data_IF_753168113700
#
_entry.id   IF_753168113700
#
_cell.length_a   1.000
_cell.length_b   1.000
_cell.length_c   1.000
_cell.angle_alpha   90.00
_cell.angle_beta   90.00
_cell.angle_gamma   90.00
#
_symmetry.space_group_name_H-M   'P 1'
#
loop_
_entity.id
_entity.type
_entity.pdbx_description
1 polymer ?
#
# COMPACT_ATOMS: atom_id res chain seq x y z
N UNK A 1 9.15 -35.63 -2.74
CA UNK A 1 8.86 -35.58 -4.26
C UNK A 1 7.17 -36.08 -4.73
N UNK A 2 6.46 -35.16 -4.50
CA UNK A 2 5.08 -34.98 -4.81
C UNK A 2 4.50 -34.34 -6.20
N UNK A 3 4.87 -34.94 -7.08
CA UNK A 3 4.50 -34.56 -8.32
C UNK A 3 3.00 -34.95 -8.95
N UNK A 4 2.15 -33.94 -8.09
CA UNK A 4 1.03 -33.93 -8.71
C UNK A 4 0.61 -33.36 -10.13
N UNK A 5 0.49 -33.95 -11.02
CA UNK A 5 0.40 -33.40 -12.46
C UNK A 5 -1.45 -33.10 -12.09
N UNK A 6 -1.17 -31.67 -11.90
CA UNK A 6 -2.61 -31.16 -11.77
C UNK A 6 -2.81 -30.85 -13.60
N UNK A 7 -3.31 -31.36 -13.99
CA UNK A 7 -4.22 -31.34 -15.05
C UNK A 7 -5.26 -29.81 -14.77
N UNK A 8 -5.03 -28.80 -15.40
CA UNK A 8 -5.57 -27.62 -14.52
C UNK A 8 -6.54 -27.39 -16.19
N UNK A 9 -8.14 -27.62 -15.80
CA UNK A 9 -8.42 -26.91 -16.49
C UNK A 9 -8.66 -26.02 -16.62
N UNK A 10 -8.20 -25.25 -17.80
CA UNK A 10 -7.01 -24.07 -17.43
C UNK A 10 -8.43 -22.57 -17.73
N UNK A 11 -8.91 -21.70 -17.16
CA UNK A 11 -9.54 -20.34 -17.31
C UNK A 11 -9.08 -19.91 -18.46
N UNK A 12 -9.61 -19.80 -19.69
CA UNK A 12 -9.46 -19.52 -21.41
C UNK A 12 -8.98 -17.72 -20.93
N UNK A 13 -9.12 -17.36 -20.51
CA UNK A 13 -8.50 -16.10 -20.45
C UNK A 13 -7.19 -15.92 -18.91
N UNK A 14 -6.54 -16.97 -18.49
CA UNK A 14 -5.31 -17.51 -17.85
C UNK A 14 -4.54 -18.45 -18.38
N UNK A 15 -3.22 -17.82 -19.33
CA UNK A 15 -2.66 -18.94 -19.81
C UNK A 15 -1.11 -18.63 -18.69
N UNK A 16 -1.26 -20.30 -18.09
CA UNK A 16 -0.03 -20.66 -17.15
C UNK A 16 1.29 -19.90 -17.46
N UNK A 17 2.31 -19.31 -17.51
CA UNK A 17 3.46 -19.66 -17.73
C UNK A 17 4.68 -19.36 -17.03
N UNK A 18 5.58 -20.06 -17.28
CA UNK A 18 6.99 -20.61 -15.70
C UNK A 18 7.61 -19.56 -16.29
N UNK A 19 7.88 -18.77 -14.25
CA UNK A 19 9.18 -18.02 -14.08
C UNK A 19 9.40 -17.94 -12.87
N UNK A 20 10.67 -17.09 -12.03
CA UNK A 20 11.46 -17.29 -11.71
C UNK A 20 11.23 -16.07 -10.55
N UNK A 21 11.55 -15.62 -8.98
CA UNK A 21 11.33 -14.81 -8.16
C UNK A 21 12.78 -14.84 -7.74
N UNK A 22 13.15 -13.71 -7.64
CA UNK A 22 15.06 -13.74 -7.02
C UNK A 22 14.82 -12.51 -5.87
N UNK A 23 14.55 -12.99 -4.53
CA UNK A 23 14.14 -12.01 -3.75
C UNK A 23 15.85 -11.70 -2.95
N UNK A 24 15.88 -10.39 -2.95
CA UNK A 24 17.40 -9.83 -1.55
C UNK A 24 16.51 -9.80 -0.29
N UNK A 25 17.48 -9.82 0.89
CA UNK A 25 17.38 -9.82 2.00
C UNK A 25 17.28 -8.34 2.34
N UNK A 26 18.64 -7.67 1.82
CA UNK A 26 19.30 -6.28 1.91
C UNK A 26 19.42 -5.52 0.50
N UNK A 27 19.05 -4.49 1.08
CA UNK A 27 18.79 -2.83 -0.23
C UNK A 27 20.19 -3.15 -1.07
N UNK A 28 21.20 -3.27 -0.71
CA UNK A 28 22.54 -3.04 -0.92
C UNK A 28 23.09 -4.65 -1.86
N UNK A 29 22.21 -5.64 -1.58
CA UNK A 29 22.03 -7.23 -1.78
C UNK A 29 21.30 -6.77 -3.85
N UNK A 30 20.02 -6.18 -3.25
CA UNK A 30 19.45 -6.06 -4.55
C UNK A 30 20.23 -5.36 -6.09
N UNK A 31 20.54 -3.97 -5.48
CA UNK A 31 21.87 -2.99 -6.25
C UNK A 31 22.68 -3.67 -7.02
N UNK A 32 23.78 -4.29 -6.31
CA UNK A 32 25.08 -5.04 -6.84
C UNK A 32 24.38 -6.23 -7.28
N UNK A 33 22.99 -6.64 -7.84
CA UNK A 33 22.59 -8.02 -8.68
C UNK A 33 23.27 -7.86 -10.01
N UNK A 34 24.03 -8.91 -10.84
CA UNK A 34 24.29 -8.82 -11.68
C UNK A 34 22.89 -9.11 -12.67
N UNK A 35 22.04 -8.34 -12.64
CA UNK A 35 20.72 -8.38 -13.79
C UNK A 35 21.49 -8.31 -15.30
N UNK A 36 22.04 -8.54 -16.07
CA UNK A 36 22.75 -9.17 -17.07
C UNK A 36 23.18 -10.49 -17.21
N UNK A 37 23.75 -11.22 -16.23
CA UNK A 37 23.63 -12.76 -16.08
C UNK A 37 22.65 -13.25 -15.85
N UNK A 38 21.75 -12.71 -14.97
CA UNK A 38 20.41 -13.47 -14.08
C UNK A 38 19.48 -13.34 -15.63
N UNK A 39 19.69 -12.36 -16.83
CA UNK A 39 18.86 -12.26 -17.93
C UNK A 39 19.21 -13.53 -18.60
N UNK A 40 20.47 -13.61 -18.95
CA UNK A 40 21.40 -14.75 -19.79
C UNK A 40 21.05 -15.99 -19.59
N UNK A 41 21.02 -16.60 -18.02
CA UNK A 41 20.53 -17.62 -17.52
C UNK A 41 19.49 -17.42 -17.61
N UNK A 42 18.46 -16.86 -16.87
CA UNK A 42 16.76 -17.35 -17.54
C UNK A 42 16.49 -17.27 -19.38
N UNK A 43 17.13 -16.54 -20.08
CA UNK A 43 17.34 -16.81 -21.74
C UNK A 43 17.51 -17.93 -21.98
N UNK A 44 18.73 -18.57 -21.39
CA UNK A 44 19.58 -19.85 -21.66
C UNK A 44 18.47 -20.76 -21.41
N UNK A 45 17.74 -20.95 -20.55
CA UNK A 45 16.78 -22.04 -20.38
C UNK A 45 15.74 -21.92 -21.07
N UNK A 46 15.14 -21.11 -21.67
CA UNK A 46 14.18 -20.62 -23.09
C UNK A 46 15.05 -21.40 -24.59
N UNK A 47 16.12 -21.03 -24.61
CA UNK A 47 17.38 -21.41 -25.50
C UNK A 47 17.33 -23.29 -25.54
N UNK A 48 17.57 -23.72 -24.23
CA UNK A 48 17.27 -25.12 -24.04
C UNK A 48 16.79 -25.96 -24.13
N UNK A 49 15.33 -25.22 -23.76
CA UNK A 49 13.96 -26.17 -23.82
C UNK A 49 13.41 -25.95 -25.77
N UNK A 50 14.19 -24.76 -26.18
CA UNK A 50 13.91 -24.75 -27.46
C UNK A 50 14.78 -26.20 -28.55
N UNK A 51 16.39 -26.00 -27.88
CA UNK A 51 16.68 -27.83 -28.66
C UNK A 51 16.27 -28.89 -27.87
N UNK A 52 16.09 -28.70 -27.09
CA UNK A 52 16.00 -30.24 -26.36
C UNK A 52 14.21 -30.91 -27.41
N UNK A 53 13.33 -29.78 -27.30
CA UNK A 53 12.21 -29.87 -28.22
C UNK A 53 10.94 -29.89 -26.86
N UNK A 54 11.45 -29.60 -26.14
CA UNK A 54 10.18 -29.34 -24.68
C UNK A 54 9.51 -28.21 -25.45
N UNK A 55 10.26 -26.99 -25.75
CA UNK A 55 9.33 -26.13 -26.06
C UNK A 55 8.09 -26.14 -27.62
N UNK A 56 8.13 -27.67 -27.90
CA UNK A 56 7.36 -27.33 -29.03
C UNK A 56 6.06 -28.20 -28.00
N UNK A 57 6.46 -29.40 -27.02
CA UNK A 57 5.11 -30.09 -26.17
C UNK A 57 4.92 -29.17 -25.74
N UNK A 58 5.26 -28.15 -24.55
CA UNK A 58 4.46 -26.89 -24.02
C UNK A 58 5.36 -25.32 -24.70
N UNK A 59 4.86 -24.99 -25.39
CA UNK A 59 4.53 -23.72 -25.92
C UNK A 59 4.86 -22.53 -24.70
N UNK A 60 3.99 -23.08 -23.95
CA UNK A 60 4.04 -21.85 -22.66
C UNK A 60 5.03 -21.34 -22.28
N UNK A 61 6.62 -22.27 -22.03
CA UNK A 61 7.71 -21.83 -21.66
C UNK A 61 8.86 -20.77 -22.41
N UNK A 62 8.06 -20.37 -23.64
CA UNK A 62 8.96 -19.27 -24.37
C UNK A 62 8.07 -18.47 -23.83
N UNK A 63 7.91 -17.66 -23.20
CA UNK A 63 6.54 -16.74 -22.12
C UNK A 63 7.59 -16.16 -21.12
N UNK A 64 8.30 -17.29 -20.91
CA UNK A 64 8.92 -17.54 -19.67
C UNK A 64 9.50 -16.09 -18.88
N UNK A 65 9.51 -15.32 -17.35
CA UNK A 65 9.31 -14.47 -16.74
C UNK A 65 10.45 -14.42 -15.52
N UNK A 66 11.05 -13.41 -15.41
CA UNK A 66 12.02 -13.12 -13.93
C UNK A 66 11.41 -11.99 -13.49
N UNK A 67 11.39 -11.98 -12.06
CA UNK A 67 11.36 -10.75 -11.02
C UNK A 67 12.63 -10.54 -10.33
N UNK A 68 12.99 -10.07 -10.01
CA UNK A 68 14.66 -9.52 -9.25
C UNK A 68 13.25 -8.46 -7.87
N UNK A 69 13.72 -9.04 -6.93
CA UNK A 69 13.11 -7.95 -5.86
C UNK A 69 13.71 -7.83 -4.42
N UNK A 70 13.68 -7.00 -4.00
CA UNK A 70 13.53 -6.60 -2.62
C UNK A 70 12.44 -6.13 -1.57
N UNK A 71 12.03 -6.54 -0.32
CA UNK A 71 11.26 -5.96 0.48
C UNK A 71 11.45 -5.65 1.51
N UNK A 72 11.39 -4.22 1.92
CA UNK A 72 11.82 -3.65 3.11
C UNK A 72 10.50 -3.29 3.64
N UNK A 73 10.22 -4.65 4.63
CA UNK A 73 9.33 -4.91 5.59
C UNK A 73 9.20 -3.71 6.83
N UNK A 74 10.24 -3.04 7.23
CA UNK A 74 9.95 -1.78 8.12
C UNK A 74 9.23 -0.57 7.63
N UNK A 75 9.70 -0.36 6.86
CA UNK A 75 9.09 0.88 5.58
C UNK A 75 7.69 0.18 4.88
N UNK A 76 7.61 -0.71 4.80
CA UNK A 76 6.82 -1.07 3.46
C UNK A 76 6.74 -1.10 2.12
N UNK A 77 8.11 -0.65 1.63
CA UNK A 77 8.47 -0.21 0.65
C UNK A 77 9.00 -1.49 -0.11
N UNK A 78 8.33 -1.72 -1.32
CA UNK A 78 8.60 -3.22 -2.22
C UNK A 78 9.19 -2.85 -3.64
N UNK A 79 10.61 -3.07 -3.82
CA UNK A 79 11.13 -2.82 -5.14
C UNK A 79 11.16 -4.11 -5.75
N UNK A 80 10.67 -3.64 -7.32
CA UNK A 80 11.14 -5.13 -7.87
C UNK A 80 11.27 -4.67 -9.46
N UNK A 81 11.55 -5.51 -10.18
CA UNK A 81 11.93 -5.69 -11.72
C UNK A 81 11.63 -6.71 -12.36
N UNK A 82 10.69 -6.21 -13.65
CA UNK A 82 10.10 -7.46 -14.54
C UNK A 82 11.51 -7.61 -15.34
N UNK A 83 11.76 -8.84 -15.82
CA UNK A 83 12.62 -9.26 -17.09
C UNK A 83 11.56 -9.90 -17.86
N UNK A 84 10.99 -9.81 -19.01
CA UNK A 84 10.60 -10.77 -19.58
C UNK A 84 12.09 -11.53 -21.38
N UNK A 85 12.20 -12.01 -20.67
CA UNK A 85 13.93 -12.68 -21.93
C UNK A 85 13.54 -12.92 -22.88
N UNK A 86 14.22 -12.38 -23.96
CA UNK A 86 13.83 -12.59 -25.45
C UNK A 86 15.16 -12.78 -26.07
N UNK A 87 15.23 -13.86 -26.93
CA UNK A 87 16.18 -13.85 -28.07
C UNK A 87 15.84 -12.98 -28.98
N UNK A 88 17.51 -12.36 -29.39
CA UNK A 88 17.36 -11.57 -30.25
C UNK A 88 18.08 -12.57 -31.35
N UNK A 89 17.52 -12.31 -32.42
CA UNK A 89 18.06 -12.90 -33.81
C UNK A 89 19.24 -12.06 -34.55
N UNK A 90 20.16 -12.64 -35.08
CA UNK A 90 21.48 -12.00 -35.39
C UNK A 90 21.80 -12.45 -36.90
N UNK A 91 21.51 -11.53 -38.50
CA UNK A 91 20.60 -10.96 -38.09
C UNK A 91 19.41 -10.53 -37.95
N UNK A 92 18.71 -8.87 -37.21
CA UNK A 92 17.36 -8.55 -36.35
C UNK A 92 16.58 -9.64 -37.57
N UNK A 93 15.43 -10.42 -37.25
CA UNK A 93 14.12 -10.43 -37.94
C UNK A 93 13.26 -9.40 -38.37
N UNK A 94 12.96 -9.33 -40.56
CA UNK A 94 13.16 -8.23 -40.50
C UNK A 94 11.52 -8.29 -41.34
N UNK A 95 10.09 -7.45 -40.38
CA UNK A 95 8.74 -7.36 -40.66
C UNK A 95 8.51 -6.74 -42.45
N UNK A 96 8.32 -7.64 -42.88
CA UNK A 96 8.41 -7.64 -44.68
C UNK A 96 6.89 -7.17 -44.57
N UNK A 97 6.00 -7.14 -43.48
CA UNK A 97 4.11 -6.48 -43.89
C UNK A 97 3.31 -7.19 -42.52
N UNK A 98 2.47 -6.25 -42.30
CA UNK A 98 1.94 -6.17 -41.52
C UNK A 98 -0.14 -5.99 -41.55
N UNK A 99 -1.11 -6.58 -41.98
CA UNK A 99 -2.12 -5.93 -42.15
C UNK A 99 -3.53 -7.00 -41.33
N UNK A 100 -4.05 -6.13 -40.80
CA UNK A 100 -5.59 -6.74 -39.59
C UNK A 100 -5.84 -8.22 -40.62
N UNK A 101 -6.13 -8.97 -39.41
CA UNK A 101 -6.51 -10.28 -39.63
C UNK A 101 -8.26 -10.18 -40.49
N UNK A 102 -9.11 -9.37 -40.77
CA UNK A 102 -10.16 -9.66 -41.00
C UNK A 102 -10.34 -10.29 -42.01
N UNK A 103 -10.06 -10.84 -42.89
CA UNK A 103 -9.85 -11.52 -43.54
C UNK A 103 -10.27 -13.28 -43.68
N UNK A 104 -10.06 -13.73 -42.27
CA UNK A 104 -10.18 -15.24 -42.01
C UNK A 104 -10.72 -15.04 -40.49
N UNK A 105 -11.52 -16.29 -40.85
CA UNK A 105 -12.37 -17.01 -39.26
C UNK A 105 -11.60 -16.71 -38.25
N UNK A 106 -12.37 -17.16 -37.40
CA UNK A 106 -12.55 -16.89 -36.50
C UNK A 106 -11.70 -18.23 -35.61
N UNK A 107 -10.95 -18.31 -34.94
CA UNK A 107 -9.73 -19.37 -34.13
C UNK A 107 -10.38 -19.75 -32.80
N UNK A 108 -10.65 -20.85 -32.34
CA UNK A 108 -10.61 -21.31 -30.50
C UNK A 108 -9.32 -22.00 -30.47
N UNK A 109 -8.96 -21.20 -30.22
CA UNK A 109 -7.07 -21.82 -29.50
C UNK A 109 -7.63 -22.47 -28.10
N UNK A 110 -5.87 -23.37 -27.53
CA UNK A 110 -6.52 -23.18 -26.46
C UNK A 110 -5.02 -23.97 -25.96
N UNK A 111 -4.15 -23.30 -26.82
CA UNK A 111 -2.89 -23.11 -26.46
C UNK A 111 -2.44 -21.55 -27.08
N UNK A 112 -1.26 -21.35 -25.90
CA UNK A 112 -0.78 -19.46 -26.45
C UNK A 112 0.00 -19.23 -27.84
N UNK A 113 0.53 -20.56 -28.14
CA UNK A 113 1.17 -20.86 -29.55
C UNK A 113 0.83 -22.21 -29.94
N UNK A 114 0.41 -21.57 -31.39
CA UNK A 114 -0.21 -22.61 -32.35
C UNK A 114 -0.33 -22.72 -33.75
N UNK A 115 -0.57 -23.80 -34.74
CA UNK A 115 -0.45 -23.90 -35.84
C UNK A 115 -1.83 -23.51 -36.33
N UNK A 116 -2.21 -22.63 -37.42
CA UNK A 116 -2.95 -21.88 -38.45
C UNK A 116 -3.26 -23.33 -39.75
N UNK A 117 -3.43 -24.01 -40.03
CA UNK A 117 -3.96 -24.63 -41.12
C UNK A 117 -4.88 -24.55 -41.84
N UNK A 118 -4.95 -23.51 -42.88
CA UNK A 118 -5.75 -23.24 -44.29
C UNK A 118 -5.64 -24.20 -45.41
N UNK A 119 -7.26 -24.96 -45.51
CA UNK A 119 -7.44 -25.96 -46.74
C UNK A 119 -7.45 -25.35 -47.91
N UNK A 120 -7.30 -25.73 -49.20
CA UNK A 120 -7.86 -25.36 -50.49
C UNK A 120 -9.53 -25.01 -50.28
N UNK A 121 -10.01 -25.85 -49.70
CA UNK A 121 -11.77 -25.25 -49.82
C UNK A 121 -12.13 -24.10 -48.34
N UNK A 122 -10.75 -23.23 -48.37
CA UNK A 122 -11.34 -22.33 -47.24
C UNK A 122 -11.43 -22.78 -45.54
N UNK A 123 -11.38 -24.06 -45.42
CA UNK A 123 -11.16 -24.89 -44.55
C UNK A 123 -10.23 -24.05 -42.95
N UNK A 124 -10.59 -23.55 -41.78
CA UNK A 124 -9.36 -23.24 -40.98
C UNK A 124 -9.64 -24.61 -39.61
N UNK A 125 -8.47 -25.04 -39.54
CA UNK A 125 -8.09 -25.46 -39.01
C UNK A 125 -6.90 -25.13 -37.55
N UNK A 126 -7.00 -25.23 -36.46
CA UNK A 126 -5.68 -25.05 -35.60
C UNK A 126 -5.24 -26.28 -34.64
N UNK A 127 -3.94 -26.51 -34.96
CA UNK A 127 -2.82 -27.60 -34.19
C UNK A 127 -2.22 -27.05 -33.63
N UNK A 128 -1.41 -28.30 -32.63
CA UNK A 128 -0.51 -27.89 -31.78
C UNK A 128 0.79 -28.24 -32.59
N UNK A 129 1.84 -27.29 -31.90
CA UNK A 129 3.36 -27.07 -32.66
C UNK A 129 3.50 -28.12 -33.23
N UNK A 130 3.78 -29.78 -32.36
CA UNK A 130 4.36 -30.65 -32.41
C UNK A 130 3.94 -31.46 -33.83
N UNK A 131 1.98 -30.94 -34.46
CA UNK A 131 1.78 -31.86 -35.77
C UNK A 131 2.14 -31.15 -37.01
N UNK A 132 3.25 -30.45 -36.82
CA UNK A 132 4.34 -29.50 -38.01
C UNK A 132 4.22 -30.68 -39.15
N UNK A 133 5.09 -31.78 -39.19
CA UNK A 133 4.85 -32.18 -39.93
C UNK A 133 4.16 -33.24 -40.71
N UNK A 134 2.95 -33.56 -40.03
CA UNK A 134 1.64 -33.65 -40.63
C UNK A 134 1.04 -32.73 -41.45
N UNK A 135 0.97 -31.55 -41.18
CA UNK A 135 0.53 -30.35 -41.98
C UNK A 135 1.13 -29.84 -43.07
N UNK A 136 2.70 -30.18 -43.27
CA UNK A 136 3.24 -29.71 -44.00
C UNK A 136 3.13 -30.47 -45.59
N UNK A 137 2.65 -31.36 -45.92
CA UNK A 137 2.71 -32.49 -46.82
C UNK A 137 1.44 -32.07 -47.56
N UNK A 138 -0.05 -31.48 -46.95
CA UNK A 138 -0.96 -31.57 -47.04
C UNK A 138 -1.66 -30.02 -48.52
N UNK A 139 -0.17 -29.78 -48.64
CA UNK A 139 -0.59 -28.22 -49.82
C UNK A 139 -1.44 -27.63 -49.13
N UNK A 140 -1.77 -27.22 -48.02
CA UNK A 140 -2.56 -26.22 -47.37
C UNK A 140 -1.47 -24.98 -46.72
N UNK A 141 -1.98 -23.80 -46.90
CA UNK A 141 -1.28 -22.72 -46.48
C UNK A 141 -1.43 -22.58 -44.76
N UNK A 142 -0.20 -22.28 -44.37
CA UNK A 142 0.40 -22.52 -43.07
C UNK A 142 0.49 -20.70 -42.41
N UNK A 143 -0.28 -20.87 -40.99
CA UNK A 143 0.37 -19.67 -40.35
C UNK A 143 0.57 -19.69 -38.91
N UNK A 144 1.65 -19.37 -38.41
CA UNK A 144 2.28 -19.56 -37.20
C UNK A 144 1.56 -18.72 -35.67
N UNK A 145 0.33 -18.70 -35.26
CA UNK A 145 -0.19 -18.25 -34.05
C UNK A 145 0.13 -18.52 -32.81
N UNK A 146 -0.08 -17.40 -31.89
CA UNK A 146 0.62 -16.90 -31.07
C UNK A 146 -0.72 -15.94 -30.12
N UNK A 147 -1.06 -16.13 -29.00
CA UNK A 147 -1.63 -15.38 -28.41
C UNK A 147 -0.71 -13.97 -28.22
N UNK A 148 -0.92 -12.74 -28.60
CA UNK A 148 -0.37 -11.72 -28.80
C UNK A 148 -1.09 -10.81 -27.84
N UNK A 149 -0.41 -10.18 -26.77
CA UNK A 149 -0.69 -9.43 -25.70
C UNK A 149 -0.78 -7.77 -25.85
N UNK A 150 -0.35 -7.76 -27.00
CA UNK A 150 0.10 -6.34 -27.50
C UNK A 150 -1.67 -5.66 -27.81
N UNK A 151 -2.08 -4.97 -27.89
CA UNK A 151 -3.05 -3.36 -28.48
C UNK A 151 -2.66 -2.86 -29.46
N UNK A 152 -1.12 -2.41 -29.84
CA UNK A 152 -1.21 -1.77 -31.27
C UNK A 152 -1.19 -2.45 -32.44
N UNK A 153 -1.98 -1.26 -33.40
CA UNK A 153 -2.11 -1.46 -34.39
C UNK A 153 -1.44 -2.43 -35.62
N UNK A 154 -0.32 -1.67 -35.06
CA UNK A 154 0.98 -2.34 -36.12
C UNK A 154 2.18 -2.63 -36.00
N UNK A 155 2.18 -3.52 -34.52
CA UNK A 155 3.07 -4.09 -33.48
C UNK A 155 3.05 -5.19 -33.26
N UNK A 156 3.35 -6.47 -33.37
CA UNK A 156 2.99 -7.20 -32.86
C UNK A 156 3.84 -7.77 -31.15
N UNK A 157 3.12 -8.26 -30.47
CA UNK A 157 3.48 -8.49 -28.59
C UNK A 157 4.73 -9.10 -29.15
N UNK A 158 5.41 -8.87 -27.44
CA UNK A 158 7.09 -9.41 -27.40
C UNK A 158 6.80 -11.13 -27.52
N UNK A 159 5.98 -11.99 -27.13
CA UNK A 159 5.86 -13.35 -27.26
C UNK A 159 7.00 -13.84 -28.39
N UNK A 160 6.58 -13.02 -29.71
CA UNK A 160 7.04 -13.23 -31.34
C UNK A 160 8.24 -13.33 -31.01
N UNK A 161 9.07 -12.85 -30.59
CA UNK A 161 10.53 -13.35 -30.27
C UNK A 161 10.84 -14.30 -30.20
N UNK A 162 10.22 -15.53 -29.26
CA UNK A 162 10.85 -16.49 -28.77
C UNK A 162 10.19 -17.33 -29.96
N UNK A 163 8.81 -17.20 -30.19
CA UNK A 163 8.50 -18.22 -31.27
C UNK A 163 9.24 -17.79 -32.78
N UNK A 164 9.80 -16.90 -33.19
CA UNK A 164 10.53 -17.08 -34.10
C UNK A 164 12.20 -17.71 -34.02
N UNK A 165 12.27 -17.15 -33.07
CA UNK A 165 13.57 -18.55 -32.94
C UNK A 165 13.51 -19.78 -32.27
N UNK A 166 12.26 -20.13 -32.36
CA UNK A 166 11.84 -21.33 -32.20
C UNK A 166 11.29 -22.21 -33.48
N UNK A 167 10.99 -21.50 -34.42
CA UNK A 167 10.59 -21.84 -35.82
C UNK A 167 11.43 -21.67 -36.80
N UNK A 168 12.74 -21.18 -36.43
CA UNK A 168 14.10 -20.75 -37.33
C UNK A 168 14.58 -22.03 -36.78
N UNK A 169 14.45 -22.18 -35.18
CA UNK A 169 16.05 -23.20 -35.05
C UNK A 169 15.39 -24.70 -34.99
N UNK A 170 14.04 -25.07 -35.05
CA UNK A 170 13.33 -26.06 -35.85
C UNK A 170 12.83 -26.89 -36.82
N UNK A 171 13.12 -25.83 -37.46
CA UNK A 171 11.97 -26.11 -39.35
C UNK A 171 13.11 -25.25 -40.18
N UNK A 172 14.10 -24.28 -39.70
CA UNK A 172 14.75 -24.01 -40.74
C UNK A 172 13.99 -23.03 -41.63
N UNK A 173 13.07 -22.18 -41.19
CA UNK A 173 11.80 -21.52 -42.49
C UNK A 173 12.38 -19.87 -41.99
N UNK A 174 12.95 -19.70 -43.07
CA UNK A 174 12.90 -18.06 -43.10
C UNK A 174 12.08 -17.34 -43.94
N UNK A 175 11.24 -17.43 -44.44
CA UNK A 175 9.92 -16.88 -44.57
C UNK A 175 8.93 -17.68 -43.58
N UNK A 176 8.94 -16.46 -42.34
CA UNK A 176 7.12 -17.41 -41.70
C UNK A 176 6.13 -16.16 -41.93
N UNK A 177 5.44 -16.64 -41.68
CA UNK A 177 3.50 -15.99 -41.98
C UNK A 177 3.14 -16.11 -40.15
N UNK A 178 2.97 -15.11 -39.84
CA UNK A 178 2.42 -15.69 -38.18
C UNK A 178 1.19 -14.68 -38.27
N UNK A 179 0.02 -15.23 -37.20
CA UNK A 179 -1.18 -14.57 -36.80
C UNK A 179 -0.96 -14.16 -34.99
N UNK A 180 -1.15 -12.87 -35.13
CA UNK A 180 -1.43 -12.61 -33.72
C UNK A 180 -2.62 -12.42 -33.41
N UNK A 181 -3.08 -13.38 -32.67
CA UNK A 181 -4.17 -13.96 -32.56
C UNK A 181 -4.28 -12.87 -31.08
N UNK A 182 -5.72 -11.82 -31.47
CA UNK A 182 -6.12 -10.74 -30.10
C UNK A 182 -7.71 -11.26 -29.90
N UNK A 183 -8.37 -10.80 -28.78
CA UNK A 183 -9.40 -10.87 -28.36
C UNK A 183 -9.77 -9.72 -27.69
N UNK A 184 -11.19 -9.87 -27.96
CA UNK A 184 -12.02 -8.52 -27.26
C UNK A 184 -12.47 -9.05 -26.31
N UNK A 185 -12.59 -9.15 -25.33
CA UNK A 185 -13.25 -9.69 -23.82
C UNK A 185 -14.18 -11.21 -24.15
N UNK A 186 -14.11 -11.92 -24.41
CA UNK A 186 -14.40 -13.37 -24.89
C UNK A 186 -14.86 -13.59 -25.83
N UNK A 187 -14.64 -12.81 -26.74
CA UNK A 187 -14.44 -13.50 -28.46
C UNK A 187 -13.36 -13.05 -29.10
N UNK A 188 -13.12 -13.79 -29.79
CA UNK A 188 -11.71 -13.97 -31.19
C UNK A 188 -12.22 -12.89 -31.86
N UNK A 189 -11.53 -11.45 -32.00
CA UNK A 189 -11.66 -10.21 -32.77
C UNK A 189 -10.72 -10.33 -33.85
N UNK A 190 -10.75 -11.14 -35.18
CA UNK A 190 -10.18 -10.91 -35.98
C UNK A 190 -10.00 -9.44 -36.72
N UNK A 191 -10.88 -8.05 -36.59
CA UNK A 191 -10.65 -6.88 -36.40
C UNK A 191 -9.34 -6.09 -36.19
N UNK A 192 -9.14 -6.74 -34.72
CA UNK A 192 -7.91 -6.11 -34.11
C UNK A 192 -6.88 -6.99 -34.25
N UNK A 193 -6.30 -8.40 -34.04
CA UNK A 193 -5.98 -9.64 -34.72
C UNK A 193 -4.96 -8.86 -35.60
N UNK A 194 -3.48 -9.47 -36.19
CA UNK A 194 -2.94 -9.28 -37.06
C UNK A 194 -2.60 -10.22 -37.86
N UNK A 195 -2.06 -10.39 -38.99
CA UNK A 195 -1.35 -11.49 -40.04
C UNK A 195 -0.15 -10.60 -40.19
N UNK A 196 0.81 -11.09 -40.12
CA UNK A 196 2.22 -10.25 -40.51
C UNK A 196 3.17 -11.55 -41.37
N UNK A 197 4.36 -10.96 -41.97
CA UNK A 197 5.23 -11.69 -42.62
C UNK A 197 6.87 -11.47 -41.74
N UNK A 198 7.22 -12.20 -41.39
CA UNK A 198 9.09 -12.18 -41.10
C UNK A 198 9.73 -12.83 -41.71
N UNK A 199 10.71 -12.20 -41.94
CA UNK A 199 12.16 -12.61 -42.78
C UNK A 199 12.81 -13.14 -42.03
N UNK A 200 13.63 -13.97 -41.96
CA UNK A 200 14.95 -14.31 -41.15
C UNK A 200 16.12 -14.63 -41.72
N UNK A 201 17.20 -13.89 -41.96
CA UNK A 201 18.33 -14.29 -42.11
C UNK A 201 19.33 -15.33 -41.98
N UNK A 202 20.42 -15.59 -42.23
CA UNK A 202 21.61 -16.88 -42.47
C UNK A 202 21.87 -16.29 -40.45
N UNK A 203 21.87 -17.79 -39.52
CA UNK A 203 22.68 -17.31 -38.36
C UNK A 203 24.04 -17.51 -38.25
N UNK A 204 24.78 -16.87 -37.98
CA UNK A 204 26.39 -17.00 -37.65
C UNK A 204 26.47 -17.34 -35.62
N UNK A 205 25.61 -17.05 -34.66
CA UNK A 205 25.62 -17.59 -33.15
C UNK A 205 24.94 -17.69 -32.62
N UNK A 206 25.17 -17.66 -31.46
CA UNK A 206 23.87 -18.29 -29.87
C UNK A 206 23.32 -16.58 -30.00
N UNK A 207 22.06 -17.00 -29.90
CA UNK A 207 20.99 -15.73 -29.63
C UNK A 207 21.69 -14.37 -28.45
N UNK A 208 21.65 -13.57 -28.39
CA UNK A 208 21.82 -12.25 -27.64
C UNK A 208 20.49 -12.31 -26.54
N UNK A 209 20.57 -11.77 -25.23
CA UNK A 209 19.24 -11.74 -24.28
C UNK A 209 19.06 -10.55 -24.17
N UNK A 210 17.43 -9.81 -23.98
CA UNK A 210 17.03 -8.92 -24.22
C UNK A 210 15.73 -9.32 -23.52
N UNK A 211 15.19 -7.94 -22.23
CA UNK A 211 14.07 -7.83 -21.77
C UNK A 211 13.26 -7.54 -20.43
N UNK A 212 14.58 -6.64 -20.01
CA UNK A 212 14.19 -5.72 -18.99
C UNK A 212 12.92 -4.75 -18.96
N UNK A 213 11.50 -4.93 -18.21
CA UNK A 213 11.00 -3.41 -18.55
C UNK A 213 11.25 -1.80 -17.95
N UNK A 214 10.56 -1.57 -18.72
CA UNK A 214 10.90 -0.15 -18.76
C UNK A 214 9.90 0.28 -17.44
N UNK A 215 10.97 1.56 -16.69
CA UNK A 215 9.87 1.89 -16.11
C UNK A 215 10.21 3.87 -16.35
N UNK A 216 8.30 4.09 -16.69
CA UNK A 216 8.54 5.62 -17.33
C UNK A 216 9.37 5.87 -18.53
N UNK A 217 9.57 4.75 -19.05
CA UNK A 217 10.76 5.52 -20.24
C UNK A 217 11.62 5.23 -20.09
N UNK A 218 12.38 4.44 -18.82
CA UNK A 218 14.04 4.22 -18.77
C UNK A 218 14.16 3.20 -18.49
N UNK A 219 14.91 2.46 -18.34
CA UNK A 219 15.51 0.78 -17.55
C UNK A 219 15.61 1.32 -16.09
N UNK A 220 14.85 1.03 -15.47
CA UNK A 220 15.08 0.76 -13.89
C UNK A 220 13.83 0.39 -13.05
N UNK A 221 14.60 -0.37 -11.90
CA UNK A 221 13.45 -1.10 -10.80
C UNK A 221 11.90 -0.35 -10.86
N UNK A 222 11.22 -0.65 -10.45
CA UNK A 222 9.61 -0.02 -9.88
C UNK A 222 10.46 -0.36 -8.25
N UNK A 223 9.33 0.49 -7.83
CA UNK A 223 9.37 0.66 -6.32
C UNK A 223 7.95 0.69 -6.24
N UNK A 224 7.09 0.21 -5.17
CA UNK A 224 5.78 0.68 -4.70
C UNK A 224 5.60 0.69 -2.99
N UNK A 225 5.50 1.50 -2.47
CA UNK A 225 4.82 1.78 -1.15
C UNK A 225 3.47 1.47 -0.51
N UNK A 226 3.16 0.36 0.28
CA UNK A 226 2.09 -0.30 0.71
C UNK A 226 2.18 -0.06 2.40
N UNK A 227 2.71 1.02 2.81
CA UNK A 227 2.44 1.12 4.28
C UNK A 227 0.71 1.35 4.61
N UNK A 228 0.24 2.40 3.24
CA UNK A 228 -1.23 2.63 3.77
C UNK A 228 -1.97 1.29 3.62
N UNK A 229 -2.00 0.18 3.33
CA UNK A 229 -2.48 -1.28 3.37
C UNK A 229 -2.16 -2.18 4.25
N UNK A 230 -0.87 -1.87 4.87
CA UNK A 230 -0.19 -3.29 5.42
C UNK A 230 0.88 -2.70 6.76
N UNK A 231 0.83 -1.21 6.74
CA UNK A 231 1.37 -1.42 8.06
C UNK A 231 0.29 -1.19 9.13
N UNK A 232 0.00 -2.06 10.62
CA UNK A 232 -1.21 -2.20 11.29
C UNK A 232 -1.31 -0.56 11.81
N UNK A 233 -0.17 0.27 12.50
CA UNK A 233 -0.32 1.49 12.92
C UNK A 233 -1.17 2.46 12.10
N UNK A 234 -1.08 2.64 10.53
CA UNK A 234 -1.63 3.32 9.76
C UNK A 234 -2.80 3.11 9.25
N UNK A 235 -3.00 1.44 9.66
CA UNK A 235 -4.28 0.86 8.88
C UNK A 235 -5.54 0.98 10.54
N UNK A 236 -4.90 1.03 11.52
CA UNK A 236 -5.62 1.89 13.15
C UNK A 236 -5.83 3.46 12.84
N UNK A 237 -5.37 3.92 12.72
CA UNK A 237 -5.29 5.32 12.14
C UNK A 237 -6.23 6.05 11.39
N UNK A 238 -6.39 5.12 10.14
CA UNK A 238 -7.38 5.33 8.93
C UNK A 238 -8.51 4.45 9.40
N UNK A 239 -8.60 3.52 10.12
CA UNK A 239 -9.92 2.88 10.77
C UNK A 239 -10.90 4.13 11.80
N UNK A 240 -9.61 4.47 13.02
CA UNK A 240 -10.03 5.70 14.12
C UNK A 240 -10.93 6.92 12.38
N UNK A 241 -10.02 7.05 11.91
CA UNK A 241 -10.57 8.76 10.53
C UNK A 241 -11.72 8.07 10.19
N UNK A 242 -11.87 6.97 9.83
CA UNK A 242 -13.20 7.01 9.24
C UNK A 242 -14.55 6.48 9.67
N UNK A 243 -14.11 6.17 10.80
CA UNK A 243 -15.56 6.22 11.86
C UNK A 243 -15.84 7.75 12.00
N UNK A 244 -15.26 8.56 11.91
CA UNK A 244 -15.32 9.95 12.49
C UNK A 244 -16.02 10.81 10.79
N UNK A 245 -15.37 10.10 10.04
CA UNK A 245 -15.50 10.67 8.77
C UNK A 245 -17.09 10.11 8.73
N UNK A 246 -18.10 8.84 8.78
CA UNK A 246 -19.30 7.71 8.69
C UNK A 246 -20.03 8.89 9.42
N UNK A 247 -19.68 8.91 10.66
CA UNK A 247 -20.71 9.91 11.60
C UNK A 247 -20.72 11.53 10.37
N UNK A 248 -19.65 12.04 9.93
CA UNK A 248 -20.11 13.42 9.32
C UNK A 248 -21.18 12.78 8.38
N UNK A 249 -20.60 11.90 7.31
CA UNK A 249 -21.45 11.86 6.02
C UNK A 249 -22.60 11.31 6.11
N UNK A 250 -22.65 10.29 7.49
CA UNK A 250 -24.33 9.95 7.56
C UNK A 250 -25.49 10.75 8.57
N UNK A 251 -24.69 11.68 9.51
CA UNK A 251 -25.72 11.77 10.91
C UNK A 251 -25.36 13.61 10.52
N UNK A 252 -24.09 14.42 10.49
CA UNK A 252 -24.12 15.43 10.46
C UNK A 252 -22.93 16.09 9.96
N UNK A 253 -23.40 16.34 8.42
CA UNK A 253 -22.32 16.70 7.32
C UNK A 253 -21.76 18.17 8.08
N UNK A 254 -22.41 18.83 8.48
CA UNK A 254 -21.39 19.97 9.15
C UNK A 254 -20.67 19.98 10.41
N UNK A 255 -20.45 18.60 11.08
CA UNK A 255 -19.32 18.66 11.89
C UNK A 255 -18.12 19.00 11.25
N UNK A 256 -17.64 19.95 11.94
CA UNK A 256 -16.11 19.85 12.12
C UNK A 256 -15.03 19.50 12.37
N UNK A 257 -14.64 18.43 11.49
CA UNK A 257 -13.70 17.36 12.07
C UNK A 257 -12.06 17.69 12.40
N UNK A 258 -12.02 19.38 12.22
CA UNK A 258 -10.71 19.58 12.03
C UNK A 258 -10.41 20.56 13.71
N UNK A 259 -11.57 20.57 14.10
CA UNK A 259 -11.62 20.93 15.58
C UNK A 259 -10.77 20.44 16.64
N UNK A 260 -10.85 18.54 15.84
CA UNK A 260 -10.22 17.45 16.85
C UNK A 260 -8.70 17.64 16.57
N UNK A 261 -7.79 18.91 16.19
CA UNK A 261 -6.33 18.95 15.95
C UNK A 261 -6.12 20.00 17.68
N UNK A 262 -6.95 20.07 18.08
CA UNK A 262 -6.83 20.85 19.21
C UNK A 262 -5.51 20.20 20.57
N UNK A 263 -4.96 20.91 20.80
CA UNK A 263 -3.82 20.28 21.99
C UNK A 263 -4.95 20.49 23.13
N UNK A 264 -5.26 19.14 24.16
CA UNK A 264 -6.07 18.99 25.63
C UNK A 264 -4.96 18.98 27.21
N UNK A 265 -5.19 20.21 27.51
CA UNK A 265 -4.91 19.61 29.14
C UNK A 265 -5.78 19.34 30.26
N UNK A 266 -5.55 17.93 30.39
CA UNK A 266 -6.28 17.32 31.32
C UNK A 266 -5.33 17.92 32.77
N UNK A 267 -5.94 18.49 33.30
CA UNK A 267 -4.88 18.89 34.58
C UNK A 267 -6.12 17.55 36.32
N UNK A 268 -5.17 16.84 36.13
CA UNK A 268 -5.79 15.63 37.06
C UNK A 268 -5.58 14.52 36.16
N UNK A 269 -4.98 12.87 36.26
CA UNK A 269 -5.16 11.88 35.87
C UNK A 269 -5.97 11.17 36.41
N UNK A 270 -7.17 11.34 37.72
CA UNK A 270 -8.15 10.02 38.16
C UNK A 270 -9.00 9.93 37.62
N UNK A 271 -10.10 9.27 37.79
CA UNK A 271 -10.99 8.90 37.59
C UNK A 271 -11.52 9.41 36.70
N UNK A 272 -12.48 10.81 36.53
CA UNK A 272 -12.24 11.85 35.56
C UNK A 272 -11.10 12.04 34.41
N UNK A 273 -10.29 12.33 34.40
CA UNK A 273 -8.80 12.33 33.86
C UNK A 273 -8.67 11.19 32.90
N UNK A 274 -8.91 10.10 33.64
CA UNK A 274 -8.72 8.40 32.50
C UNK A 274 -9.98 8.87 31.68
N UNK A 275 -11.00 8.34 32.22
CA UNK A 275 -12.42 9.11 31.60
C UNK A 275 -11.84 10.18 29.87
N UNK A 276 -12.06 11.10 29.99
CA UNK A 276 -12.31 12.28 29.39
C UNK A 276 -11.23 12.00 28.42
N UNK A 277 -9.62 11.41 28.80
CA UNK A 277 -8.61 11.34 27.95
C UNK A 277 -8.99 10.45 26.95
N UNK A 278 -9.90 9.23 27.36
CA UNK A 278 -10.38 8.39 26.22
C UNK A 278 -11.49 8.81 25.32
N UNK A 279 -12.07 9.71 25.92
CA UNK A 279 -13.24 9.78 25.44
C UNK A 279 -12.27 10.99 24.10
N UNK A 280 -11.56 11.77 24.19
CA UNK A 280 -11.29 12.98 23.54
C UNK A 280 -10.43 11.87 22.42
N UNK A 281 -9.89 11.24 22.69
CA UNK A 281 -8.97 9.96 22.01
C UNK A 281 -10.17 9.46 20.84
N UNK A 282 -11.53 8.96 21.76
CA UNK A 282 -12.17 8.75 20.81
C UNK A 282 -12.94 9.39 19.70
N UNK A 283 -13.26 10.81 19.74
CA UNK A 283 -13.69 11.72 19.12
C UNK A 283 -11.88 12.17 18.31
N UNK A 284 -10.94 11.70 18.37
CA UNK A 284 -10.08 11.86 17.38
C UNK A 284 -8.70 12.66 17.61
N UNK A 285 -9.37 13.50 18.75
CA UNK A 285 -7.98 13.98 19.47
C UNK A 285 -6.85 13.26 19.67
N UNK A 286 -5.52 14.12 19.34
CA UNK A 286 -4.46 13.20 18.93
C UNK A 286 -3.36 14.29 20.28
N UNK A 287 -3.59 15.15 20.53
CA UNK A 287 -2.91 15.99 21.61
C UNK A 287 -2.90 16.25 23.05
N UNK A 288 -2.54 14.82 23.94
CA UNK A 288 -3.14 15.17 25.13
C UNK A 288 -1.99 15.24 26.35
N UNK A 289 -2.41 16.12 27.01
CA UNK A 289 -0.94 16.45 28.22
C UNK A 289 -1.57 16.00 29.37
N UNK A 290 -1.46 15.33 30.34
CA UNK A 290 -1.83 14.63 32.06
C UNK A 290 -1.11 15.65 32.84
N UNK A 291 -2.06 16.19 33.77
CA UNK A 291 -1.12 16.68 34.70
C UNK A 291 -1.20 16.00 35.97
N UNK A 292 -0.59 15.30 36.89
CA UNK A 292 -1.04 14.70 38.00
C UNK A 292 0.35 14.27 38.87
N UNK A 293 0.15 14.68 39.97
CA UNK A 293 1.33 14.86 41.28
C UNK A 293 1.22 13.27 41.90
N UNK A 294 -0.18 12.10 41.66
CA UNK A 294 -0.11 10.79 42.69
C UNK A 294 0.33 9.62 41.68
N UNK A 295 0.79 8.97 43.04
CA UNK A 295 0.95 7.24 42.11
C UNK A 295 -0.27 6.77 42.49
N UNK A 296 -0.37 5.80 41.56
CA UNK A 296 -1.52 4.19 41.62
C UNK A 296 -1.79 3.45 42.68
N UNK A 297 -2.61 3.60 43.52
CA UNK A 297 -2.55 2.95 44.36
C UNK A 297 -3.48 1.67 43.78
N UNK A 298 -3.38 0.93 44.37
CA UNK A 298 -4.39 -1.07 44.62
C UNK A 298 -5.98 -0.65 44.27
N UNK A 299 -6.27 0.47 44.57
CA UNK A 299 -8.34 0.97 44.49
C UNK A 299 -8.25 1.40 43.73
N UNK A 300 -7.07 1.78 42.20
CA UNK A 300 -7.14 2.65 41.54
C UNK A 300 -7.80 1.87 40.47
N UNK A 301 -7.02 1.28 39.84
CA UNK A 301 -7.73 0.58 38.81
C UNK A 301 -9.13 -0.08 38.70
N UNK A 302 -9.68 -0.29 39.41
CA UNK A 302 -10.87 -0.68 39.33
C UNK A 302 -12.38 1.07 39.06
N UNK A 303 -11.68 1.69 39.72
CA UNK A 303 -12.16 3.12 39.13
C UNK A 303 -11.48 4.37 37.94
N UNK A 304 -10.04 3.93 37.46
CA UNK A 304 -8.97 4.68 36.90
C UNK A 304 -9.39 4.10 35.53
N UNK A 305 -9.89 4.21 34.63
CA UNK A 305 -9.29 3.29 33.19
C UNK A 305 -8.55 2.99 32.72
N UNK A 306 -7.28 4.21 32.74
CA UNK A 306 -6.26 3.64 31.94
C UNK A 306 -4.89 3.14 33.35
N UNK A 307 -5.36 2.58 34.47
CA UNK A 307 -4.50 2.12 35.38
C UNK A 307 -4.82 0.45 35.41
N UNK A 308 -3.64 -0.29 35.62
CA UNK A 308 -3.53 -1.75 35.32
C UNK A 308 -3.19 -1.82 37.13
N UNK A 309 -3.04 -3.00 37.33
CA UNK A 309 -2.58 -3.96 38.85
C UNK A 309 -0.74 -3.60 38.61
N UNK A 310 -0.79 -3.91 37.44
CA UNK A 310 1.11 -3.57 37.01
C UNK A 310 1.64 -2.08 37.82
N UNK A 311 0.43 -1.33 37.02
CA UNK A 311 0.76 -0.21 37.69
C UNK A 311 1.04 0.34 38.89
N UNK A 312 0.22 -0.26 40.16
CA UNK A 312 0.07 -0.34 41.34
C UNK A 312 1.36 -0.71 42.10
N UNK A 313 2.14 -1.48 41.46
CA UNK A 313 3.39 -2.44 42.26
C UNK A 313 4.38 -1.38 42.90
N UNK A 314 5.88 -2.25 43.46
CA UNK A 314 6.32 -1.11 43.97
C UNK A 314 6.52 0.18 44.73
N UNK A 315 5.25 0.49 45.16
CA UNK A 315 5.15 1.48 45.72
C UNK A 315 4.43 2.45 44.58
N UNK A 316 4.18 1.80 43.41
CA UNK A 316 2.99 2.54 42.31
C UNK A 316 3.99 3.37 42.08
N UNK A 317 3.41 3.62 40.07
CA UNK A 317 3.97 4.54 39.29
C UNK A 317 3.19 5.66 39.48
N UNK A 318 3.98 6.91 38.34
CA UNK A 318 3.26 8.16 38.82
C UNK A 318 1.84 8.19 37.94
N UNK A 319 0.84 8.58 38.06
CA UNK A 319 -0.28 8.47 37.41
C UNK A 319 -0.19 9.02 35.87
N UNK A 320 0.41 10.18 36.10
CA UNK A 320 0.38 11.21 34.69
C UNK A 320 1.37 10.20 33.63
N UNK A 321 2.22 9.58 34.12
CA UNK A 321 3.65 8.71 32.92
C UNK A 321 2.86 7.03 32.92
N UNK A 322 1.73 6.43 33.57
CA UNK A 322 1.09 5.20 33.61
C UNK A 322 0.04 5.89 32.63
N UNK A 323 -0.85 6.59 32.76
CA UNK A 323 -2.13 7.25 32.31
C UNK A 323 -1.34 7.56 30.40
N UNK A 324 -0.24 7.82 30.21
CA UNK A 324 0.53 8.23 28.94
C UNK A 324 0.60 7.08 28.33
N UNK A 325 1.38 5.89 29.10
CA UNK A 325 1.80 4.98 28.83
C UNK A 325 0.57 3.95 28.54
N UNK A 326 -0.52 3.62 28.81
CA UNK A 326 -2.15 3.17 28.79
C UNK A 326 -2.39 3.85 27.11
N UNK A 327 -2.47 4.81 27.25
CA UNK A 327 -2.86 5.82 26.06
C UNK A 327 -2.23 5.54 24.84
N UNK A 328 -0.91 5.56 24.92
CA UNK A 328 0.04 4.76 23.64
C UNK A 328 -0.15 3.50 23.17
N UNK A 329 -0.24 2.46 24.87
CA UNK A 329 -0.87 1.22 24.52
C UNK A 329 -2.43 0.95 23.39
N UNK A 330 -3.50 1.68 23.77
CA UNK A 330 -4.56 1.83 23.10
C UNK A 330 -4.70 2.23 21.87
N UNK A 331 -3.87 3.31 21.78
CA UNK A 331 -3.40 3.98 20.03
C UNK A 331 -2.11 4.15 19.75
N UNK A 332 -1.24 3.74 18.96
CA UNK A 332 -0.06 4.22 19.16
C UNK A 332 0.12 5.53 18.88
N UNK A 333 -1.06 6.36 17.87
CA UNK A 333 -0.50 7.59 17.49
C UNK A 333 -1.23 8.36 18.16
N UNK A 334 -1.53 8.25 19.38
CA UNK A 334 -1.68 9.41 19.94
C UNK A 334 -0.50 10.01 20.71
N UNK A 335 -0.40 11.17 20.48
CA UNK A 335 0.41 12.20 20.74
C UNK A 335 0.22 12.38 22.58
N UNK A 336 0.63 12.19 23.28
CA UNK A 336 0.45 12.26 25.03
C UNK A 336 1.53 12.52 25.52
N UNK A 337 1.49 13.45 26.50
CA UNK A 337 2.49 13.52 27.51
C UNK A 337 2.30 13.99 29.06
N UNK A 338 2.89 13.04 29.97
CA UNK A 338 2.35 13.19 31.39
C UNK A 338 3.49 14.20 31.74
N UNK A 339 2.94 14.97 32.83
CA UNK A 339 3.47 16.18 33.77
C UNK A 339 3.34 15.68 35.25
N UNK A 340 4.46 15.42 35.99
CA UNK A 340 4.25 14.68 36.98
C UNK A 340 4.69 16.33 38.29
N UNK A 341 3.48 16.80 38.47
CA UNK A 341 3.38 18.05 39.21
C UNK A 341 1.91 18.58 40.28
N UNK A 342 2.28 19.01 41.03
CA UNK A 342 1.04 19.11 41.73
C UNK A 342 0.70 20.34 41.88
N UNK A 343 -0.64 20.95 41.41
CA UNK A 343 -1.56 21.78 41.53
C UNK A 343 -1.40 22.86 43.13
N UNK A 344 -0.45 24.20 43.45
CA UNK A 344 -0.98 24.40 44.62
C UNK A 344 -2.12 24.93 44.80
N UNK A 345 -2.37 24.35 45.84
CA UNK A 345 -3.81 24.98 46.62
C UNK A 345 -3.98 26.61 47.21
N UNK A 346 -5.15 27.31 46.87
CA UNK A 346 -5.15 28.76 48.45
C UNK A 346 -5.77 27.86 49.75
N UNK A 347 -5.03 28.54 50.67
CA UNK A 347 -5.31 28.36 52.11
C UNK A 347 -4.12 27.09 52.84
N UNK A 348 -3.35 27.09 52.04
CA UNK A 348 -2.17 26.22 52.34
C UNK A 348 -1.01 26.96 52.91
N UNK A 349 -0.51 26.71 53.69
CA UNK A 349 0.74 27.28 54.18
C UNK A 349 2.06 26.84 53.34
N UNK A 350 2.78 27.64 52.89
CA UNK A 350 4.07 27.36 52.28
C UNK A 350 5.48 27.71 53.00
N UNK A 351 6.39 26.39 52.85
CA UNK A 351 6.81 26.85 53.96
C UNK A 351 8.31 27.52 53.15
N UNK A 352 9.13 28.57 53.66
CA UNK A 352 10.08 29.32 52.77
C UNK A 352 11.11 28.70 52.29
N UNK A 353 11.09 27.42 53.22
CA UNK A 353 12.64 26.69 51.80
C UNK A 353 11.65 25.82 50.29
N UNK A 354 9.95 25.94 50.14
CA UNK A 354 9.46 25.33 49.20
C UNK A 354 9.20 26.57 48.31
N UNK A 355 9.07 28.12 48.81
CA UNK A 355 8.66 29.14 47.87
C UNK A 355 9.08 28.87 46.83
N UNK A 356 10.09 28.79 46.22
CA UNK A 356 11.14 29.26 44.93
C UNK A 356 10.12 27.76 44.30
N UNK A 357 10.08 26.91 44.66
CA UNK A 357 9.27 25.26 44.15
C UNK A 357 8.23 25.85 43.77
N UNK A 358 7.31 25.99 44.61
CA UNK A 358 6.08 26.53 44.44
C UNK A 358 5.89 27.66 43.70
N UNK A 359 6.98 28.42 43.06
CA UNK A 359 6.52 29.76 42.37
C UNK A 359 7.28 29.10 40.81
N UNK A 360 7.91 28.12 40.54
CA UNK A 360 8.19 27.34 39.65
C UNK A 360 7.12 26.57 38.89
N UNK A 361 6.31 25.86 40.05
CA UNK A 361 5.09 24.89 39.59
C UNK A 361 3.67 25.91 38.99
N UNK A 362 3.71 26.71 39.48
CA UNK A 362 2.77 28.27 39.19
C UNK A 362 3.11 28.39 37.47
N UNK A 363 4.48 29.18 37.42
CA UNK A 363 5.08 29.02 36.10
C UNK A 363 4.82 28.24 35.10
N UNK A 364 5.33 26.78 35.42
CA UNK A 364 4.95 25.74 34.75
C UNK A 364 3.68 25.68 34.60
N UNK A 365 2.57 25.42 35.48
CA UNK A 365 1.45 25.45 35.05
C UNK A 365 0.61 26.44 34.15
N UNK A 366 1.37 27.85 34.30
CA UNK A 366 0.87 28.61 33.28
C UNK A 366 1.47 28.62 31.98
N UNK A 367 2.42 27.84 31.69
CA UNK A 367 3.04 27.82 30.11
C UNK A 367 2.31 26.22 29.66
N UNK A 368 1.78 25.37 30.41
CA UNK A 368 0.74 24.27 30.22
C UNK A 368 -0.22 24.63 29.75
N UNK A 369 -1.03 25.59 30.27
CA UNK A 369 -2.25 26.28 30.06
C UNK A 369 -1.97 27.38 28.42
N UNK A 370 -1.21 27.91 28.40
CA UNK A 370 -1.10 28.61 27.49
C UNK A 370 -0.60 28.22 26.22
N UNK A 371 0.30 26.99 26.43
CA UNK A 371 0.46 26.08 25.30
C UNK A 371 -0.81 25.38 24.53
N UNK A 372 -1.71 25.15 25.43
CA UNK A 372 -3.04 24.06 25.04
C UNK A 372 -4.17 24.98 24.59
N UNK A 373 -4.67 24.34 23.85
CA UNK A 373 -6.28 24.75 23.27
C UNK A 373 -7.41 25.02 24.17
N UNK A 374 -7.19 24.05 24.53
CA UNK A 374 -8.75 23.43 25.60
C UNK A 374 -7.92 22.59 26.79
N UNK A 375 -8.62 23.46 28.36
CA UNK A 375 -7.66 23.18 29.61
C UNK A 375 -9.27 22.38 30.17
N UNK A 376 -8.88 21.12 30.62
CA UNK A 376 -9.93 20.18 31.62
C UNK A 376 -9.58 20.26 33.28
N UNK A 377 -10.20 21.11 33.70
CA UNK A 377 -10.26 21.18 35.32
C UNK A 377 -10.90 19.33 35.75
N UNK A 378 -9.81 18.68 36.16
CA UNK A 378 -10.25 17.54 36.51
C UNK A 378 -9.75 16.66 38.07
N UNK A 379 -9.40 18.06 39.16
CA UNK A 379 -8.65 17.96 39.99
C UNK A 379 -9.80 17.20 40.94
N UNK A 380 -9.41 17.04 42.30
CA UNK A 380 -10.50 15.99 43.32
C UNK A 380 -11.45 17.63 44.20
N UNK A 381 -10.57 18.84 44.40
CA UNK A 381 -10.92 19.42 45.27
C UNK A 381 -11.20 20.90 44.82
N UNK A 382 -12.23 21.86 45.35
CA UNK A 382 -12.70 23.08 44.61
C UNK A 382 -11.13 24.16 44.67
N UNK A 383 -10.30 23.62 45.63
CA UNK A 383 -9.23 24.58 45.90
C UNK A 383 -8.01 24.53 44.78
N UNK A 384 -7.88 23.20 44.56
CA UNK A 384 -6.83 22.73 43.38
C UNK A 384 -7.45 23.35 41.99
N UNK A 385 -8.64 23.98 41.99
CA UNK A 385 -9.33 24.42 40.66
C UNK A 385 -9.08 25.83 40.58
N UNK A 386 -9.01 26.45 41.15
CA UNK A 386 -8.92 27.90 41.79
C UNK A 386 -7.59 28.37 40.67
N UNK A 387 -6.69 27.99 40.84
CA UNK A 387 -5.57 28.86 40.46
C UNK A 387 -5.10 28.08 38.73
N UNK A 388 -5.86 27.00 38.27
CA UNK A 388 -5.94 26.76 36.95
C UNK A 388 -7.07 27.54 36.00
N UNK A 389 -8.06 27.90 36.92
CA UNK A 389 -9.33 28.76 36.60
C UNK A 389 -8.50 30.42 36.14
N UNK A 390 -7.87 31.22 37.33
CA UNK A 390 -7.30 31.44 37.18
C UNK A 390 -6.41 32.43 35.94
N UNK A 391 -5.81 31.02 35.68
CA UNK A 391 -4.79 30.96 34.45
C UNK A 391 -5.10 30.87 32.78
N UNK A 392 -6.39 30.30 33.15
CA UNK A 392 -7.24 29.74 31.91
C UNK A 392 -8.04 31.55 31.70
N UNK A 393 -8.27 31.78 32.56
CA UNK A 393 -8.90 32.63 32.36
C UNK A 393 -8.28 34.53 31.79
N UNK A 394 -7.16 34.26 32.51
CA UNK A 394 -6.00 34.95 32.11
C UNK A 394 -5.58 34.70 30.77
N UNK A 395 -5.40 33.59 30.25
CA UNK A 395 -5.02 33.33 28.83
C UNK A 395 -6.31 33.00 27.90
N UNK A 396 -6.91 33.93 28.32
CA UNK A 396 -8.80 33.04 27.70
C UNK A 396 -8.85 31.85 26.74
N UNK A 397 -8.40 31.05 27.50
CA UNK A 397 -9.12 29.44 27.03
C UNK A 397 -9.92 28.92 27.36
N UNK A 398 -10.65 28.02 26.47
CA UNK A 398 -11.94 27.54 26.74
C UNK A 398 -11.45 26.54 27.67
N UNK A 399 -12.13 26.66 28.62
CA UNK A 399 -11.71 25.65 29.99
C UNK A 399 -13.41 24.89 30.34
N UNK A 400 -13.05 23.68 30.48
CA UNK A 400 -14.15 22.49 31.18
C UNK A 400 -13.91 22.15 32.29
N UNK A 401 -14.61 22.51 33.60
CA UNK A 401 -14.80 22.32 35.08
C UNK A 401 -16.05 20.71 34.76
N UNK A 402 -15.31 19.88 35.62
CA UNK A 402 -16.06 18.78 35.64
C UNK A 402 -15.59 18.24 37.29
N UNK A 403 -16.51 18.64 37.99
CA UNK A 403 -16.92 17.98 39.50
C UNK A 403 -17.71 16.71 39.61
N UNK A 404 -17.76 16.04 41.09
CA UNK A 404 -18.32 14.71 41.46
C UNK A 404 -18.83 15.01 42.86
N UNK A 405 -19.75 15.08 43.05
CA UNK A 405 -20.44 14.54 44.42
C UNK A 405 -20.54 13.16 44.85
N UNK A 406 -21.34 12.95 45.64
CA UNK A 406 -21.75 11.37 46.32
C UNK A 406 -22.59 10.49 44.93
N UNK A 407 -23.80 11.24 44.47
CA UNK A 407 -24.59 11.02 43.18
C UNK A 407 -24.85 12.27 41.90
N UNK A 408 -24.26 12.83 42.22
CA UNK A 408 -24.75 14.12 41.38
C UNK A 408 -23.36 14.55 40.77
N UNK A 409 -23.22 15.45 39.66
CA UNK A 409 -21.67 15.76 38.92
C UNK A 409 -22.67 17.23 38.36
N UNK A 410 -21.49 18.03 38.52
CA UNK A 410 -21.16 19.11 37.65
C UNK A 410 -20.41 19.23 36.70
N UNK A 411 -21.11 19.79 35.41
CA UNK A 411 -20.02 20.32 34.13
C UNK A 411 -20.49 22.18 33.78
N UNK A 412 -19.14 22.44 34.10
CA UNK A 412 -19.65 23.94 32.95
C UNK A 412 -18.18 24.24 32.04
N UNK A 413 -18.52 25.71 31.71
CA UNK A 413 -17.69 25.79 30.68
C UNK A 413 -17.05 27.41 31.01
N UNK A 414 -15.51 27.73 31.31
CA UNK A 414 -15.61 29.21 31.38
C UNK A 414 -14.89 29.42 30.23
N UNK A 415 -14.58 30.89 29.99
CA UNK A 415 -13.94 31.20 28.74
C UNK A 415 -14.85 32.32 27.67
N UNK A 416 -14.30 32.68 26.78
CA UNK A 416 -14.75 33.51 25.78
C UNK A 416 -15.81 32.84 25.01
N UNK A 417 -16.49 33.64 24.29
CA UNK A 417 -17.63 33.06 23.06
C UNK A 417 -16.60 32.46 22.05
N UNK A 418 -17.79 31.24 21.62
CA UNK A 418 -16.78 30.61 20.56
C UNK A 418 -16.51 30.89 19.15
N UNK A 419 -16.66 32.39 19.05
CA UNK A 419 -17.05 33.45 17.86
C UNK A 419 -15.93 34.33 17.86
N UNK A 420 -15.19 34.81 18.72
CA UNK A 420 -14.34 35.75 18.27
C UNK A 420 -12.83 35.36 17.84
N UNK A 421 -13.09 34.33 17.17
CA UNK A 421 -11.81 34.39 16.32
C UNK A 421 -11.84 34.31 14.83
N UNK A 422 -13.58 34.45 14.26
CA UNK A 422 -13.62 34.09 13.12
C UNK A 422 -14.08 35.55 12.12
N UNK A 423 -13.01 36.87 12.18
CA UNK A 423 -13.23 37.79 11.48
C UNK A 423 -11.87 38.12 10.63
N UNK A 424 -11.44 37.06 10.17
CA UNK A 424 -10.59 37.03 9.12
C UNK A 424 -11.29 36.12 8.29
N UNK A 425 -12.25 35.68 7.70
CA UNK A 425 -12.27 35.07 6.31
C UNK A 425 -13.20 35.74 5.50
N UNK A 426 -12.13 36.47 4.56
CA UNK A 426 -12.57 36.76 3.53
C UNK A 426 -13.77 36.70 2.86
N UNK A 427 -15.02 37.10 2.63
CA UNK A 427 -16.06 37.15 1.95
C UNK A 427 -15.40 36.64 0.24
N UNK A 428 -15.41 35.26 -0.11
CA UNK A 428 -15.40 34.98 -2.04
C UNK A 428 -17.35 35.13 -1.76
N UNK A 429 -17.71 36.31 -2.07
CA UNK A 429 -18.61 36.44 -3.29
C UNK A 429 -18.87 35.52 -4.28
N UNK A 430 -19.82 34.95 -4.50
CA UNK A 430 -20.53 33.96 -5.13
C UNK A 430 -20.32 34.68 -6.86
N UNK A 431 -19.98 34.01 -7.50
CA UNK A 431 -20.04 34.33 -8.91
C UNK A 431 -21.09 33.06 -9.99
N UNK A 432 -21.89 32.99 -9.36
CA UNK A 432 -23.21 32.87 -10.43
C UNK A 432 -22.97 33.42 -11.70
N UNK A 433 -22.52 32.39 -12.69
CA UNK A 433 -22.70 32.92 -14.77
C UNK A 433 -22.27 31.10 -15.02
#
# INVERSE_FOLDING_TARGET
>A
RFESAIVSLGNRNKCSVPGTIYNTNTFEGYQSLDKQSLLKAETKKIWDDIHSGKALEDSAVLSRFLIISFADLKKWNFYYWFAFPALVLEPAATLVGIKPASQWLSPEATCPFFLVSIASDSSVTIRHLKDWEDCKGNGHKLLFGFYDPCHLPHNPGWPLRNYLALIFTKWNIRRIHFLCFRENPGFADMGISLVGEALISDRNSVPNAIGWEYNMGKKGSKCVNLAKVMDPTRLAISAVDLNLKLMRWRALPSLDLNVLSAKCLPLGADTLGCQVARMLMAWGVRKITLVDSGKVAMSNPLRQSLYTLNDCLNGGEFKAISAVKNLKQIFPAVEAEGVVMAIPMPGHPVPSQEEESVLNDCRRLHDLISSHDVVFLLTDTRESRWLPTLFSAASSKITITAALGFDSFLVMRHGADPFSSSNNLKTQTEWSS
#
